data_IF_846467265902
#
_entry.id   IF_846467265902
#
_cell.length_a   1.000
_cell.length_b   1.000
_cell.length_c   1.000
_cell.angle_alpha   90.00
_cell.angle_beta   90.00
_cell.angle_gamma   90.00
#
_symmetry.space_group_name_H-M   'P 1'
#
loop_
_entity.id
_entity.type
_entity.pdbx_description
1 polymer ?
#
# COMPACT_ATOMS: atom_id res chain seq x y z
N UNK A 1 16.13 -1.35 8.00
CA UNK A 1 14.90 -2.26 7.59
C UNK A 1 13.95 -1.70 6.54
N UNK A 2 13.59 -1.93 5.41
CA UNK A 2 12.59 -1.55 4.70
C UNK A 2 11.24 -2.63 4.65
N UNK A 3 10.21 -1.64 3.96
CA UNK A 3 9.10 -2.17 4.54
C UNK A 3 7.77 -1.79 3.51
N UNK A 4 7.54 -2.81 2.68
CA UNK A 4 6.20 -2.42 1.62
C UNK A 4 5.03 -2.60 1.64
N UNK A 5 4.21 -2.15 1.22
CA UNK A 5 2.94 -2.64 1.56
C UNK A 5 1.93 -2.78 -0.20
N UNK A 6 0.90 -3.36 0.41
CA UNK A 6 0.37 -4.47 -0.68
C UNK A 6 -0.98 -4.59 -0.30
N UNK A 7 -2.38 -4.14 -0.86
CA UNK A 7 -3.87 -3.95 -0.48
C UNK A 7 -4.91 -3.80 -1.49
N UNK A 8 -5.65 -4.11 -1.05
CA UNK A 8 -7.09 -4.13 -1.72
C UNK A 8 -7.31 -2.54 -1.76
N UNK A 9 -8.36 -2.62 -3.16
CA UNK A 9 -8.69 -0.90 -3.78
C UNK A 9 -9.90 -0.26 -2.76
N UNK A 10 -10.67 0.54 -2.58
CA UNK A 10 -12.08 1.32 -2.14
C UNK A 10 -12.97 0.25 -2.18
N UNK A 11 -13.32 -0.32 -3.25
CA UNK A 11 -14.59 -1.02 -3.85
C UNK A 11 -14.18 -2.59 -3.03
N UNK A 12 -12.78 -3.12 -2.78
CA UNK A 12 -12.73 -4.01 -1.72
C UNK A 12 -13.09 -4.27 -0.39
N UNK A 13 -12.66 -2.69 0.08
CA UNK A 13 -12.32 -2.80 1.35
C UNK A 13 -14.00 -2.02 1.67
N UNK A 14 -14.05 -0.25 2.10
CA UNK A 14 -15.06 0.33 2.54
C UNK A 14 -16.01 1.35 1.77
N UNK A 15 -15.12 1.48 0.62
CA UNK A 15 -15.40 2.54 -0.07
C UNK A 15 -14.69 3.93 0.07
N UNK A 16 -15.16 4.94 -0.76
CA UNK A 16 -14.86 6.26 -0.16
C UNK A 16 -15.15 7.43 0.97
N UNK A 17 -15.89 6.87 2.23
CA UNK A 17 -16.03 7.58 3.24
C UNK A 17 -15.09 7.61 4.03
N UNK A 18 -14.41 8.50 4.98
CA UNK A 18 -12.69 8.53 4.98
C UNK A 18 -13.39 8.36 6.71
N UNK A 19 -14.62 8.29 6.89
CA UNK A 19 -14.91 7.55 8.27
C UNK A 19 -14.52 6.33 8.87
N UNK A 20 -15.06 5.24 7.49
CA UNK A 20 -15.01 3.96 7.75
C UNK A 20 -13.69 3.63 7.79
N UNK A 21 -12.72 4.23 8.07
CA UNK A 21 -11.23 3.75 8.23
C UNK A 21 -10.88 4.25 9.46
N UNK A 22 -11.21 5.19 10.27
CA UNK A 22 -10.78 5.86 11.12
C UNK A 22 -9.91 4.51 12.09
N UNK A 23 -10.92 3.88 12.85
CA UNK A 23 -10.32 2.59 13.81
C UNK A 23 -9.00 2.45 12.94
N UNK A 24 -9.37 1.76 11.32
CA UNK A 24 -8.41 1.18 10.98
C UNK A 24 -6.95 1.87 10.52
N UNK A 25 -7.16 2.98 10.39
CA UNK A 25 -5.19 3.67 10.28
C UNK A 25 -5.14 3.61 11.98
N UNK A 26 -6.16 3.75 12.98
CA UNK A 26 -5.35 3.89 14.39
C UNK A 26 -4.95 1.94 14.52
N UNK A 27 -5.43 1.27 13.79
CA UNK A 27 -4.57 0.39 14.33
C UNK A 27 -3.34 -0.55 12.79
N UNK A 28 -3.30 0.40 12.01
CA UNK A 28 -2.20 0.52 11.14
C UNK A 28 -1.23 1.03 11.40
N UNK A 29 -1.50 2.01 12.04
CA UNK A 29 -0.19 3.08 12.76
C UNK A 29 0.20 2.34 14.15
N UNK A 30 -0.27 1.43 14.68
CA UNK A 30 0.54 0.86 15.81
C UNK A 30 1.22 -0.24 15.01
N UNK A 31 0.98 -1.06 14.29
CA UNK A 31 1.42 -2.39 13.53
C UNK A 31 3.29 -1.69 13.04
N UNK A 32 2.61 -0.33 12.65
CA UNK A 32 3.96 0.39 11.82
C UNK A 32 4.75 1.10 12.82
N UNK A 33 4.44 1.37 14.05
CA UNK A 33 5.46 1.54 15.42
C UNK A 33 5.91 0.52 15.82
N UNK A 34 5.18 -0.55 15.91
CA UNK A 34 5.96 -1.91 16.31
C UNK A 34 7.32 -1.92 15.36
N UNK A 35 6.85 -1.88 14.12
CA UNK A 35 8.26 -2.16 13.26
C UNK A 35 9.11 -1.13 12.79
N UNK A 36 8.70 -0.33 13.29
CA UNK A 36 9.89 0.87 13.52
C UNK A 36 10.92 0.75 15.02
N UNK A 37 9.95 0.51 16.10
CA UNK A 37 10.76 -0.14 17.66
C UNK A 37 11.64 -1.76 17.46
N UNK A 38 11.06 -2.15 16.61
CA UNK A 38 11.97 -3.69 15.81
C UNK A 38 13.22 -3.36 14.19
N UNK A 39 13.31 -1.70 14.29
CA UNK A 39 14.65 -1.26 13.77
C UNK A 39 14.06 -0.60 12.27
N UNK A 40 12.56 -1.07 12.13
CA UNK A 40 12.48 -0.53 10.42
C UNK A 40 12.67 1.06 10.33
N UNK A 41 13.16 1.33 9.38
CA UNK A 41 13.28 2.83 8.79
C UNK A 41 12.69 3.51 7.57
N UNK A 42 12.34 2.58 6.70
CA UNK A 42 12.00 3.16 5.51
C UNK A 42 10.29 2.07 5.04
N UNK A 43 9.58 3.01 4.64
CA UNK A 43 8.63 2.36 4.39
C UNK A 43 7.91 2.53 2.43
N UNK A 44 7.54 1.66 2.14
CA UNK A 44 7.17 1.82 0.55
C UNK A 44 6.03 1.80 0.09
N UNK A 45 5.12 2.59 -0.12
CA UNK A 45 3.61 2.22 -1.12
C UNK A 45 3.74 2.80 -2.29
N UNK A 46 2.74 2.19 -2.84
CA UNK A 46 2.72 2.20 -4.79
C UNK A 46 1.27 3.29 -5.02
N UNK A 47 1.22 4.38 -3.94
CA UNK A 47 0.44 5.37 -4.05
C UNK A 47 -1.09 5.09 -4.38
N UNK A 48 -1.47 3.51 -4.66
CA UNK A 48 -2.69 3.41 -5.03
C UNK A 48 -3.89 3.83 -4.31
N UNK A 49 -5.44 3.48 -4.66
CA UNK A 49 -5.90 4.27 -4.21
C UNK A 49 -6.42 3.26 -3.59
N UNK A 50 -6.95 3.17 -2.27
CA UNK A 50 -7.36 2.11 -0.80
C UNK A 50 -6.10 1.54 0.07
N UNK A 51 -5.53 0.80 0.47
CA UNK A 51 -4.69 0.52 1.64
C UNK A 51 -3.64 1.22 1.14
N UNK A 52 -3.03 1.29 -0.38
CA UNK A 52 -1.55 2.26 -0.39
C UNK A 52 -1.59 3.63 0.26
N UNK A 53 -2.75 4.51 0.24
CA UNK A 53 -2.68 5.65 0.58
C UNK A 53 -2.88 5.63 1.95
N UNK A 54 -3.91 4.43 2.93
CA UNK A 54 -3.97 4.68 4.29
C UNK A 54 -2.84 3.92 4.70
N UNK A 55 -1.89 3.07 4.24
CA UNK A 55 -0.37 2.95 4.87
C UNK A 55 0.79 3.99 4.81
N UNK A 56 0.49 4.76 3.75
CA UNK A 56 1.24 6.02 3.15
C UNK A 56 0.71 7.18 4.28
N UNK A 57 -0.62 7.46 4.60
CA UNK A 57 -0.51 8.08 5.97
C UNK A 57 -0.39 8.11 7.36
N UNK A 58 -0.62 6.37 7.42
CA UNK A 58 -0.06 6.04 8.76
C UNK A 58 0.97 6.46 9.23
N UNK A 59 2.39 6.18 7.97
CA UNK A 59 3.59 6.38 8.18
C UNK A 59 3.66 7.82 8.81
N UNK A 60 3.04 8.68 7.56
CA UNK A 60 3.31 10.09 8.01
C UNK A 60 2.82 10.48 9.00
N UNK A 61 1.96 9.58 9.67
CA UNK A 61 1.34 9.92 11.37
C UNK A 61 2.85 9.98 12.04
N UNK A 62 2.84 8.56 11.69
CA UNK A 62 4.41 7.94 12.87
C UNK A 62 5.62 8.56 12.48
N UNK A 63 5.90 9.71 11.95
CA UNK A 63 6.83 10.94 11.77
C UNK A 63 6.88 11.61 12.09
N UNK A 64 5.29 11.77 12.86
CA UNK A 64 5.80 13.00 14.36
C UNK A 64 6.17 12.93 15.33
N UNK A 65 6.62 11.46 15.65
CA UNK A 65 6.93 10.80 16.72
C UNK A 65 8.28 10.28 16.17
N UNK A 66 8.51 9.39 15.25
CA UNK A 66 9.70 8.96 14.75
C UNK A 66 10.44 9.64 13.71
N UNK A 67 10.77 10.85 13.61
CA UNK A 67 11.10 12.05 12.35
C UNK A 67 12.59 11.54 11.88
N UNK A 68 12.93 10.00 12.26
CA UNK A 68 13.89 9.53 11.10
C UNK A 68 13.47 8.93 10.27
N UNK A 69 12.55 8.56 9.99
CA UNK A 69 11.90 7.15 9.16
C UNK A 69 11.65 7.83 7.56
N UNK A 70 11.72 6.96 6.67
CA UNK A 70 11.26 7.35 5.16
C UNK A 70 10.18 6.65 4.84
N UNK A 71 9.40 7.71 4.23
CA UNK A 71 7.55 7.51 3.72
C UNK A 71 7.87 7.39 1.76
N UNK A 72 8.28 5.92 1.43
CA UNK A 72 8.80 6.62 -0.53
C UNK A 72 7.45 6.04 -1.44
N UNK A 73 7.50 6.39 -2.43
CA UNK A 73 5.83 6.51 -2.83
C UNK A 73 6.73 5.77 -4.47
N UNK A 74 6.32 4.45 -4.66
CA UNK A 74 6.73 4.10 -5.91
C UNK A 74 5.60 4.43 -7.17
N UNK A 75 5.86 4.79 -7.86
CA UNK A 75 5.00 5.35 -8.77
C UNK A 75 4.84 4.77 -10.46
N UNK A 76 3.92 4.15 -11.02
CA UNK A 76 4.35 3.48 -11.89
C UNK A 76 4.77 3.85 -13.51
N UNK A 77 4.22 5.31 -13.48
CA UNK A 77 4.33 6.85 -14.52
C UNK A 77 3.95 7.76 -13.93
N UNK A 78 4.78 8.85 -14.47
CA UNK A 78 4.54 10.49 -14.43
C UNK A 78 2.86 10.45 -13.98
N UNK A 79 2.06 10.33 -15.59
CA UNK A 79 0.79 10.71 -15.07
C UNK A 79 -0.14 9.41 -14.66
N UNK A 80 0.12 8.91 -13.76
CA UNK A 80 -0.76 7.88 -12.61
C UNK A 80 -1.53 8.94 -12.14
N UNK A 81 -2.78 8.49 -11.80
CA UNK A 81 -4.08 9.01 -11.24
C UNK A 81 -4.71 10.36 -12.05
N UNK A 82 -4.38 10.28 -12.68
CA UNK A 82 -4.59 11.80 -14.21
C UNK A 82 -6.46 11.46 -13.81
N UNK A 83 -6.83 10.14 -14.08
CA UNK A 83 -7.94 10.08 -14.71
C UNK A 83 -9.10 9.72 -13.69
N UNK A 84 -8.69 9.66 -12.09
CA UNK A 84 -9.39 9.49 -10.83
C UNK A 84 -10.11 10.81 -10.97
N UNK A 85 -11.14 10.67 -10.02
CA UNK A 85 -12.02 11.62 -9.51
C UNK A 85 -10.93 13.23 -8.98
N UNK A 86 -11.32 14.42 -9.21
CA UNK A 86 -10.09 15.41 -9.19
C UNK A 86 -10.38 15.31 -7.36
N UNK A 87 -12.05 15.46 -6.34
CA UNK A 87 -11.92 15.16 -5.21
C UNK A 87 -12.66 14.40 -4.34
N UNK A 88 -12.27 14.28 -3.04
CA UNK A 88 -13.20 13.24 -2.68
C UNK A 88 -11.61 12.29 -2.00
N UNK A 89 -12.08 10.86 -0.79
CA UNK A 89 -11.50 10.04 -0.90
C UNK A 89 -10.50 9.26 -1.39
N UNK A 90 -9.34 9.18 -1.68
CA UNK A 90 -8.21 8.59 -2.79
C UNK A 90 -8.58 9.21 -4.05
N UNK A 91 -8.90 10.41 -3.93
CA UNK A 91 -8.89 11.16 -5.20
C UNK A 91 -7.42 11.45 -5.65
N UNK A 92 -7.49 12.22 -7.18
CA UNK A 92 -6.68 12.77 -8.07
C UNK A 92 -5.64 13.83 -6.63
N UNK A 93 -6.45 14.37 -6.09
CA UNK A 93 -5.93 15.40 -5.02
C UNK A 93 -5.22 14.61 -4.05
N UNK A 94 -5.90 13.95 -3.49
CA UNK A 94 -5.25 13.09 -2.30
C UNK A 94 -3.51 12.19 -2.71
N UNK A 95 -3.51 11.55 -4.23
CA UNK A 95 -2.32 11.27 -4.85
C UNK A 95 -1.58 12.69 -4.57
N UNK A 96 -2.16 13.59 -5.28
CA UNK A 96 -1.04 14.82 -5.28
C UNK A 96 -0.24 15.31 -4.05
N UNK A 97 -1.11 15.00 -2.47
CA UNK A 97 -0.52 15.43 -1.44
C UNK A 97 0.43 14.27 -0.92
N UNK A 98 0.05 12.89 -1.37
CA UNK A 98 0.71 11.83 -1.27
C UNK A 98 2.20 11.89 -1.92
N UNK A 99 2.13 12.87 -3.46
CA UNK A 99 3.43 13.22 -3.62
C UNK A 99 4.56 14.17 -3.09
N UNK A 100 3.39 15.19 -2.87
CA UNK A 100 3.38 16.12 -1.74
C UNK A 100 4.75 15.87 -0.55
N UNK A 101 4.04 14.96 0.23
CA UNK A 101 4.39 14.48 1.49
C UNK A 101 5.71 13.31 1.37
N UNK A 102 5.85 12.48 0.32
CA UNK A 102 6.56 11.49 0.33
C UNK A 102 8.06 12.23 0.58
N UNK A 103 9.05 11.54 1.17
CA UNK A 103 10.40 11.65 1.41
C UNK A 103 11.53 11.87 -0.19
N UNK A 104 10.83 10.53 -0.64
CA UNK A 104 11.21 10.06 -1.94
C UNK A 104 9.94 9.62 -2.81
N UNK A 105 9.99 9.97 -4.25
CA UNK A 105 9.00 9.80 -5.37
C UNK A 105 10.42 8.47 -6.46
N UNK A 106 9.60 7.66 -6.60
CA UNK A 106 10.15 6.66 -7.64
C UNK A 106 9.60 6.71 -8.83
N UNK A 107 9.64 7.05 -9.98
CA UNK A 107 8.64 6.22 -11.25
C UNK A 107 9.34 5.21 -11.90
N UNK A 108 8.39 3.71 -12.15
CA UNK A 108 9.07 2.41 -13.08
C UNK A 108 9.67 2.98 -14.47
N UNK A 109 8.46 3.52 -14.87
CA UNK A 109 8.86 4.60 -16.14
C UNK A 109 9.00 5.73 -15.92
N UNK A 110 9.78 6.12 -16.60
CA UNK A 110 9.43 8.02 -16.50
C UNK A 110 9.28 8.84 -17.94
N UNK A 111 8.45 7.77 -18.21
CA UNK A 111 7.42 8.49 -19.47
C UNK A 111 6.04 8.20 -19.07
N UNK A 112 4.85 9.63 -19.83
CA UNK A 112 3.65 9.13 -19.64
C UNK A 112 3.27 7.94 -20.37
N UNK A 113 2.18 7.75 -19.79
CA UNK A 113 1.44 6.65 -20.73
C UNK A 113 -0.08 6.72 -20.44
N UNK A 114 -0.42 6.66 -22.20
CA UNK A 114 -1.91 6.42 -22.50
C UNK A 114 -2.46 5.43 -22.81
N UNK A 115 -1.70 4.30 -23.71
CA UNK A 115 -1.79 2.66 -23.32
C UNK A 115 -2.22 2.11 -22.15
N UNK A 116 -3.35 1.42 -22.26
CA UNK A 116 -4.05 0.57 -20.82
C UNK A 116 -2.60 -0.63 -20.89
N UNK A 117 -2.35 -1.34 -21.92
CA UNK A 117 -1.66 -2.63 -21.78
C UNK A 117 -0.44 -1.97 -21.02
N UNK A 118 0.41 -1.19 -21.51
CA UNK A 118 1.66 -0.32 -20.95
C UNK A 118 1.51 0.21 -19.17
N UNK A 119 0.09 0.17 -19.04
CA UNK A 119 -0.19 0.77 -17.99
C UNK A 119 -0.11 -0.18 -17.09
N UNK A 120 -0.87 -1.43 -17.44
CA UNK A 120 -0.91 -2.68 -16.84
C UNK A 120 0.57 -3.10 -16.39
N UNK A 121 1.34 -3.14 -17.06
CA UNK A 121 2.77 -3.71 -17.66
C UNK A 121 3.20 -2.54 -16.16
N UNK A 122 3.34 -1.50 -16.54
CA UNK A 122 3.99 -0.41 -15.41
C UNK A 122 3.72 -0.48 -14.15
N UNK A 123 2.19 -1.07 -14.03
CA UNK A 123 1.62 -1.40 -12.26
C UNK A 123 2.79 -2.75 -11.64
N UNK A 124 2.62 -3.75 -13.09
CA UNK A 124 3.29 -5.26 -12.34
C UNK A 124 4.69 -4.88 -11.98
N UNK A 125 5.38 -4.24 -12.81
CA UNK A 125 6.60 -4.05 -12.81
C UNK A 125 6.78 -3.01 -11.35
N UNK A 126 5.93 -2.20 -10.72
CA UNK A 126 6.02 -1.00 -9.67
C UNK A 126 5.76 -2.44 -8.56
N UNK A 127 4.98 -3.31 -8.62
CA UNK A 127 4.65 -4.23 -7.47
C UNK A 127 6.20 -4.98 -7.41
N UNK A 128 6.62 -5.62 -8.00
CA UNK A 128 7.94 -6.49 -8.61
C UNK A 128 9.23 -5.49 -7.90
N UNK A 129 8.98 -4.06 -7.92
CA UNK A 129 10.18 -3.41 -7.40
C UNK A 129 10.23 -2.73 -5.90
N UNK A 130 9.08 -2.38 -5.57
CA UNK A 130 8.60 -2.72 -3.95
C UNK A 130 8.93 -4.34 -3.52
N UNK A 131 8.25 -5.19 -3.94
CA UNK A 131 8.83 -6.27 -3.12
C UNK A 131 10.16 -6.13 -3.48
N UNK A 132 11.20 -6.45 -4.38
CA UNK A 132 12.53 -6.51 -4.18
C UNK A 132 13.18 -5.19 -3.71
N UNK A 133 13.05 -4.24 -3.32
CA UNK A 133 13.37 -3.49 -2.47
C UNK A 133 13.00 -3.28 -1.17
N UNK A 134 12.26 -4.17 -0.64
CA UNK A 134 11.63 -4.31 1.20
C UNK A 134 12.50 -5.79 1.68
N UNK A 135 12.33 -5.57 2.65
CA UNK A 135 12.76 -6.31 3.38
C UNK A 135 11.54 -7.45 3.82
N UNK A 136 10.36 -6.75 4.58
CA UNK A 136 8.93 -7.32 5.00
C UNK A 136 8.00 -7.22 3.93
N UNK A 137 6.49 -7.49 3.53
CA UNK A 137 5.73 -7.08 3.14
C UNK A 137 4.50 -7.34 3.69
N UNK A 138 4.00 -6.00 4.12
CA UNK A 138 2.56 -5.94 4.81
C UNK A 138 1.84 -6.05 3.78
N UNK A 139 0.56 -6.87 3.90
CA UNK A 139 -0.18 -7.56 2.75
C UNK A 139 -1.43 -7.08 3.66
N UNK A 140 -2.94 -6.65 2.88
CA UNK A 140 -4.15 -6.69 3.45
C UNK A 140 -5.18 -7.15 2.36
N UNK A 141 -5.48 -8.31 3.25
CA UNK A 141 -6.01 -9.08 2.05
C UNK A 141 -6.46 -10.73 3.21
N UNK A 142 -8.06 -10.81 3.00
CA UNK A 142 -8.80 -12.00 3.62
C UNK A 142 -8.40 -13.33 2.86
N UNK A 143 -7.99 -13.55 1.35
CA UNK A 143 -7.65 -14.40 0.85
C UNK A 143 -6.79 -15.03 1.16
N UNK A 144 -6.67 -16.61 1.17
CA UNK A 144 -5.57 -17.59 1.01
C UNK A 144 -4.53 -16.77 -0.07
N UNK A 145 -3.21 -17.22 -0.13
CA UNK A 145 -2.43 -16.99 -0.88
C UNK A 145 -2.23 -18.52 -2.10
N UNK A 146 -1.92 -19.24 -1.59
CA UNK A 146 -2.09 -20.70 -1.97
C UNK A 146 -3.43 -20.73 -2.58
N UNK A 147 -4.42 -20.14 -2.38
CA UNK A 147 -5.64 -20.55 -3.33
C UNK A 147 -5.50 -19.99 -4.83
N UNK A 148 -5.13 -20.90 -6.16
CA UNK A 148 -4.92 -20.61 -7.12
C UNK A 148 -6.01 -19.86 -7.84
N UNK A 149 -7.41 -20.31 -7.36
CA UNK A 149 -8.73 -19.37 -8.29
C UNK A 149 -8.48 -17.89 -7.92
N UNK A 150 -8.32 -17.46 -6.98
CA UNK A 150 -8.40 -16.39 -6.07
C UNK A 150 -7.02 -15.49 -7.22
N UNK A 151 -7.32 -14.34 -8.00
CA UNK A 151 -6.57 -13.63 -8.45
C UNK A 151 -6.30 -12.09 -8.05
N UNK A 152 -5.51 -11.10 -8.21
CA UNK A 152 -5.59 -9.90 -7.82
C UNK A 152 -4.14 -9.75 -7.43
N UNK A 153 -3.92 -8.29 -7.79
CA UNK A 153 -2.64 -7.45 -7.70
C UNK A 153 -1.98 -7.70 -6.01
N UNK A 154 -2.71 -7.68 -4.87
CA UNK A 154 -2.18 -8.52 -3.49
C UNK A 154 -1.47 -9.56 -3.44
N UNK A 155 -2.20 -10.24 -4.14
CA UNK A 155 -2.06 -12.02 -4.39
C UNK A 155 -0.86 -12.49 -4.96
N UNK A 156 -0.81 -11.53 -6.26
CA UNK A 156 0.08 -11.68 -7.42
C UNK A 156 1.48 -11.10 -5.90
N UNK A 157 1.58 -10.09 -5.05
CA UNK A 157 2.31 -9.74 -4.39
C UNK A 157 3.13 -10.34 -3.15
N UNK A 158 1.83 -11.46 -2.78
CA UNK A 158 2.00 -12.00 -1.79
C UNK A 158 3.34 -13.27 -2.46
N UNK A 159 2.68 -14.32 -3.45
CA UNK A 159 3.21 -14.99 -4.18
C UNK A 159 4.44 -15.14 -4.45
N UNK A 160 4.21 -13.44 -5.49
CA UNK A 160 6.08 -13.21 -5.55
C UNK A 160 7.22 -12.65 -4.40
N UNK A 161 6.39 -12.31 -3.53
CA UNK A 161 7.58 -12.26 -2.28
C UNK A 161 7.47 -13.48 -1.65
N UNK A 162 6.96 -14.32 -1.61
CA UNK A 162 7.17 -15.97 -1.20
C UNK A 162 7.77 -16.63 -2.24
N UNK A 163 7.90 -16.57 -3.51
CA UNK A 163 8.73 -16.98 -4.36
C UNK A 163 10.06 -16.97 -3.97
N UNK A 164 10.18 -15.74 -3.89
CA UNK A 164 11.78 -14.90 -3.33
C UNK A 164 12.32 -14.76 -1.89
N UNK A 165 11.68 -15.63 -1.25
CA UNK A 165 12.05 -15.89 -0.18
C UNK A 165 11.86 -14.55 1.19
N UNK A 166 10.75 -13.64 0.48
CA UNK A 166 10.92 -12.26 1.60
C UNK A 166 9.39 -13.02 2.20
N UNK A 167 9.69 -12.29 3.89
CA UNK A 167 8.54 -12.66 4.63
C UNK A 167 7.37 -11.74 4.81
N UNK A 168 6.26 -11.85 4.78
CA UNK A 168 5.02 -11.34 4.40
C UNK A 168 4.15 -11.62 5.85
N UNK A 169 3.54 -10.21 6.52
CA UNK A 169 2.83 -10.04 7.49
C UNK A 169 1.74 -9.65 6.86
N UNK A 170 0.69 -10.70 6.50
CA UNK A 170 -0.76 -11.21 5.71
C UNK A 170 -1.60 -10.15 7.01
N UNK A 171 -2.51 -9.09 6.96
CA UNK A 171 -3.67 -8.13 7.81
C UNK A 171 -4.57 -9.06 6.75
N UNK A 172 -5.29 -9.61 7.93
CA UNK A 172 -6.61 -9.99 7.67
C UNK A 172 -7.96 -8.58 7.79
N UNK A 173 -8.96 -8.44 7.77
CA UNK A 173 -9.74 -7.20 8.07
C UNK A 173 -11.84 -7.76 8.08
N UNK A 174 -12.16 -7.13 8.88
CA UNK A 174 -13.87 -7.23 8.86
C UNK A 174 -14.14 -6.07 8.31
N UNK A 175 -15.72 -5.47 7.78
CA UNK A 175 -15.98 -4.59 7.74
C UNK A 175 -17.63 -5.08 8.34
N UNK A 176 -17.43 -4.27 9.54
CA UNK A 176 -19.20 -3.91 10.16
C UNK A 176 -19.52 -2.52 10.58
N UNK A 177 -20.36 -2.92 10.43
CA UNK A 177 -21.16 -0.88 9.96
C UNK A 177 -20.81 -0.25 9.40
N UNK A 178 -20.04 -0.63 7.92
CA UNK A 178 -18.88 0.11 6.89
C UNK A 178 -17.84 0.78 7.86
N UNK A 179 -17.50 0.38 9.03
CA UNK A 179 -15.93 0.35 9.49
C UNK A 179 -15.23 -0.75 9.29
N UNK A 180 -13.89 -0.26 8.81
CA UNK A 180 -12.67 -1.57 8.45
C UNK A 180 -12.22 -1.42 9.56
N UNK A 181 -11.51 -2.73 10.20
CA UNK A 181 -11.05 -3.07 10.83
C UNK A 181 -10.09 -4.25 11.08
N UNK A 182 -8.33 -4.29 11.32
CA UNK A 182 -7.83 -5.51 11.11
C UNK A 182 -8.65 -6.42 12.52
N UNK A 183 -8.80 -7.65 11.91
CA UNK A 183 -8.81 -8.60 12.73
C UNK A 183 -8.18 -9.76 13.16
N UNK A 184 -7.08 -10.05 12.26
CA UNK A 184 -5.88 -10.92 12.37
C UNK A 184 -4.71 -10.40 11.72
N UNK A 185 -3.22 -10.73 12.48
CA UNK A 185 -1.92 -10.78 11.78
C UNK A 185 -1.75 -12.64 11.44
N UNK A 186 -1.00 -12.20 10.54
CA UNK A 186 -0.45 -13.70 9.82
C UNK A 186 1.10 -13.96 9.37
N UNK A 187 1.96 -13.69 10.03
CA UNK A 187 2.88 -14.25 9.29
C UNK A 187 3.45 -15.71 8.82
N UNK A 188 3.98 -15.25 7.10
CA UNK A 188 3.37 -16.16 5.76
C UNK A 188 4.99 -16.42 5.26
#
# INVERSE_FOLDING_TARGET
MKICFTGHRPKELCGYNQYNYMTFVKQLQNIIETQIENGCDTFITGGAQGFDQLAFWAVNNAKKKYNHIKNIVYLPFPNYGERWKKTGLFSQHDLDLVKKYADEIQYVVNQQTTSVSKSILALMQRNDQMIKNADLVIALTNFDYKDESQAGGTLAAIREAKRIGKPVLQLKYSKYHNELKITEKIEL
#
